data_IF_208034047147
#
_entry.id   IF_208034047147
#
_cell.length_a   1.000
_cell.length_b   1.000
_cell.length_c   1.000
_cell.angle_alpha   90.00
_cell.angle_beta   90.00
_cell.angle_gamma   90.00
#
_symmetry.space_group_name_H-M   'P 1'
#
loop_
_entity.id
_entity.type
_entity.pdbx_description
1 polymer ?
#
# COMPACT_ATOMS: atom_id res chain seq x y z
N UNK A 1 -6.26 -7.73 11.37
CA UNK A 1 -5.25 -7.18 12.10
C UNK A 1 -4.37 -7.77 12.74
N UNK A 2 -3.31 -7.26 12.59
CA UNK A 2 -2.11 -8.48 13.06
C UNK A 2 -0.65 -7.14 13.06
N UNK A 3 -0.87 -5.95 12.30
CA UNK A 3 -0.25 -4.84 12.20
C UNK A 3 -0.64 -3.40 12.66
N UNK A 4 -0.92 -3.34 13.86
CA UNK A 4 -1.90 -2.21 14.68
C UNK A 4 -1.18 -0.91 14.27
N UNK A 5 0.25 -1.11 14.14
CA UNK A 5 1.29 0.34 13.96
C UNK A 5 1.24 0.54 12.58
N UNK A 6 0.85 0.07 11.27
CA UNK A 6 0.40 0.35 10.40
C UNK A 6 -0.56 1.20 9.88
N UNK A 7 -0.28 2.46 9.69
CA UNK A 7 -1.65 3.06 9.17
C UNK A 7 -1.81 2.82 7.98
N UNK A 8 -3.80 2.19 7.49
CA UNK A 8 -3.86 2.09 6.88
C UNK A 8 -5.23 2.65 5.98
N UNK A 9 -4.55 3.57 5.07
CA UNK A 9 -4.98 4.75 4.33
C UNK A 9 -6.33 4.02 3.01
N UNK A 10 -7.36 4.40 3.19
CA UNK A 10 -8.34 3.41 1.62
C UNK A 10 -8.14 4.88 0.75
N UNK A 11 -7.95 4.54 -0.45
CA UNK A 11 -7.96 5.97 -1.49
C UNK A 11 -9.15 5.79 -2.31
N UNK A 12 -10.16 6.50 -2.79
CA UNK A 12 -10.48 5.96 -3.92
C UNK A 12 -10.13 6.81 -5.10
N UNK A 13 -9.44 6.08 -6.34
CA UNK A 13 -8.97 6.65 -7.22
C UNK A 13 -9.96 7.22 -8.21
N UNK A 14 -10.06 8.42 -8.74
CA UNK A 14 -11.15 8.76 -9.83
C UNK A 14 -10.65 10.20 -9.93
N UNK A 15 -11.57 10.58 -11.24
CA UNK A 15 -11.32 12.16 -11.68
C UNK A 15 -11.74 13.50 -10.52
N UNK A 16 -10.41 14.06 -10.36
CA UNK A 16 -10.05 15.11 -9.34
C UNK A 16 -9.40 14.73 -8.08
N UNK A 17 -9.03 13.23 -7.82
CA UNK A 17 -7.76 12.82 -6.50
C UNK A 17 -6.87 12.59 -7.53
N UNK A 18 -5.83 13.19 -6.81
CA UNK A 18 -4.41 13.13 -7.56
C UNK A 18 -3.46 11.92 -7.19
N UNK A 19 -4.03 11.29 -5.50
CA UNK A 19 -2.82 10.66 -5.56
C UNK A 19 -2.57 9.06 -6.21
N UNK A 20 -3.59 8.85 -6.85
CA UNK A 20 -3.01 8.24 -7.62
C UNK A 20 -2.24 8.06 -9.17
N UNK A 21 -2.06 9.30 -9.28
CA UNK A 21 -1.88 9.80 -10.12
C UNK A 21 -0.32 10.37 -9.81
N UNK A 22 0.20 10.78 -8.78
CA UNK A 22 0.83 11.30 -8.15
C UNK A 22 1.87 10.04 -7.72
N UNK A 23 1.15 8.70 -7.51
CA UNK A 23 1.88 7.60 -7.43
C UNK A 23 2.43 5.95 -8.98
N UNK A 24 1.80 7.30 -9.86
CA UNK A 24 1.92 6.06 -10.90
C UNK A 24 0.81 5.11 -11.27
N UNK A 25 0.04 4.85 -10.22
CA UNK A 25 -1.02 3.81 -10.37
C UNK A 25 -1.80 3.69 -11.51
N UNK A 26 -1.63 2.21 -12.52
CA UNK A 26 -2.59 2.30 -13.84
C UNK A 26 -3.34 1.36 -13.60
N UNK A 27 -3.38 0.03 -12.65
CA UNK A 27 -4.27 -1.01 -12.72
C UNK A 27 -4.52 -1.11 -11.06
N UNK A 28 -6.31 -1.25 -10.92
CA UNK A 28 -6.50 -1.21 -9.47
C UNK A 28 -7.13 -3.16 -9.70
N UNK A 29 -7.08 -3.22 -8.06
CA UNK A 29 -6.36 -2.52 -7.15
C UNK A 29 -4.85 -2.60 -6.78
N UNK A 30 -4.62 -1.32 -6.36
CA UNK A 30 -3.03 -1.31 -5.95
C UNK A 30 -2.60 -1.24 -4.42
N UNK A 31 -1.51 -1.72 -4.34
CA UNK A 31 -1.21 -1.35 -2.73
C UNK A 31 0.34 -0.54 -2.59
N UNK A 32 0.42 0.71 -1.86
CA UNK A 32 1.53 1.38 -1.93
C UNK A 32 2.06 1.04 -0.15
N UNK A 33 2.96 0.67 -0.40
CA UNK A 33 3.86 0.66 1.04
C UNK A 33 4.69 1.55 1.35
N UNK A 34 5.01 2.70 2.23
CA UNK A 34 5.61 3.65 2.74
C UNK A 34 6.22 3.27 4.01
N UNK A 35 7.36 3.67 3.99
CA UNK A 35 7.73 3.80 5.28
C UNK A 35 9.02 5.14 5.11
N UNK A 36 8.33 6.23 6.28
CA UNK A 36 9.25 7.49 6.29
C UNK A 36 8.85 8.48 5.46
N UNK A 37 7.70 8.10 4.76
CA UNK A 37 7.23 8.73 3.51
C UNK A 37 7.67 8.22 2.27
N UNK A 38 8.28 7.49 2.16
CA UNK A 38 9.03 6.72 0.92
C UNK A 38 8.51 5.14 0.23
N UNK A 39 8.16 5.09 -1.10
CA UNK A 39 7.83 4.04 -1.08
C UNK A 39 8.69 2.57 -0.61
N UNK A 40 8.62 1.59 -0.14
CA UNK A 40 9.53 0.55 -0.09
C UNK A 40 9.20 -0.85 -0.39
N UNK A 41 7.48 -0.73 -0.86
CA UNK A 41 7.27 -1.91 -1.91
C UNK A 41 5.72 -1.54 -2.53
N UNK A 42 5.39 -2.07 -3.54
CA UNK A 42 4.03 -2.05 -4.10
C UNK A 42 3.87 -3.38 -4.73
N UNK A 43 2.43 -3.72 -4.59
CA UNK A 43 1.76 -4.85 -5.15
C UNK A 43 0.49 -4.22 -6.00
N UNK A 44 0.51 -5.07 -7.30
CA UNK A 44 -0.39 -4.30 -8.17
C UNK A 44 -1.44 -5.61 -8.53
N UNK A 45 -2.61 -5.78 -8.41
CA UNK A 45 -3.74 -6.72 -8.35
C UNK A 45 -3.28 -7.89 -7.44
N UNK A 46 -3.06 -7.43 -6.52
CA UNK A 46 -2.61 -8.70 -5.60
C UNK A 46 -3.64 -9.97 -5.18
N UNK A 47 -3.50 -11.04 -5.56
CA UNK A 47 -4.67 -12.28 -5.75
C UNK A 47 -4.52 -13.35 -4.35
N UNK A 48 -3.42 -13.37 -3.78
CA UNK A 48 -2.82 -13.58 -2.58
C UNK A 48 -2.56 -13.01 -1.57
N UNK A 49 -2.39 -13.49 0.43
CA UNK A 49 -2.35 -12.88 0.80
C UNK A 49 -1.23 -12.84 1.42
N UNK A 50 -0.13 -13.59 1.12
CA UNK A 50 0.78 -14.14 1.83
C UNK A 50 1.95 -12.77 0.98
N UNK A 51 1.97 -12.08 -0.07
CA UNK A 51 2.84 -11.08 -0.59
C UNK A 51 2.16 -9.90 0.33
N UNK A 52 1.21 -9.19 0.78
CA UNK A 52 0.76 -8.54 1.28
C UNK A 52 1.29 -8.94 2.68
N UNK A 53 1.58 -9.65 3.46
CA UNK A 53 2.02 -10.02 5.00
C UNK A 53 3.53 -9.46 4.83
N UNK A 54 3.60 -10.17 3.85
CA UNK A 54 5.39 -9.56 3.62
C UNK A 54 6.08 -8.71 3.53
N UNK A 55 4.86 -7.67 2.69
CA UNK A 55 4.78 -6.04 2.67
C UNK A 55 4.85 -5.49 4.03
N UNK A 56 3.86 -5.95 4.93
CA UNK A 56 3.19 -5.30 6.00
C UNK A 56 4.28 -5.65 7.02
N UNK A 57 4.65 -6.77 7.24
CA UNK A 57 6.09 -7.21 8.25
C UNK A 57 7.35 -6.09 8.05
N UNK A 58 7.48 -5.80 6.59
CA UNK A 58 8.83 -4.84 5.79
C UNK A 58 8.57 -3.72 6.62
N UNK A 59 7.45 -3.50 7.27
CA UNK A 59 7.09 -1.32 7.01
C UNK A 59 6.63 -1.65 8.81
N UNK A 60 6.09 -2.71 9.24
CA UNK A 60 5.67 -2.77 10.71
C UNK A 60 6.83 -2.61 11.94
N UNK A 61 6.68 -1.48 12.21
CA UNK A 61 8.21 -0.97 13.28
C UNK A 61 8.41 -2.06 14.85
N UNK A 62 7.47 -3.21 14.54
CA UNK A 62 7.00 -3.62 15.92
C UNK A 62 6.68 -5.40 15.78
N UNK A 63 6.88 -5.48 14.22
CA UNK A 63 6.81 -6.59 13.59
C UNK A 63 7.65 -8.11 14.07
#
# INVERSE_FOLDING_TARGET
AGHPHVEHIKVEDGSGRPLGRSFNVRLWPTLIFLQDGREVARLVRPTEAQPIADALAGIDPIA
#
